data_IF_913028075525
#
_entry.id   IF_913028075525
#
_cell.length_a   1.000
_cell.length_b   1.000
_cell.length_c   1.000
_cell.angle_alpha   90.00
_cell.angle_beta   90.00
_cell.angle_gamma   90.00
#
_symmetry.space_group_name_H-M   'P 1'
#
loop_
_entity.id
_entity.type
_entity.pdbx_description
1 polymer ?
#
# COMPACT_ATOMS: atom_id res chain seq x y z
N UNK A 1 -26.89 12.04 -22.02
CA UNK A 1 -26.14 11.34 -21.40
C UNK A 1 -26.92 10.12 -20.87
N UNK A 2 -27.13 9.21 -21.28
CA UNK A 2 -27.33 7.60 -20.78
C UNK A 2 -26.63 7.56 -19.24
N UNK A 3 -27.53 7.31 -18.41
CA UNK A 3 -26.81 7.16 -16.83
C UNK A 3 -26.90 6.11 -16.63
N UNK A 4 -26.83 5.08 -17.72
CA UNK A 4 -26.71 3.35 -17.05
C UNK A 4 -25.68 2.63 -18.21
N UNK A 5 -24.26 3.19 -17.71
CA UNK A 5 -23.73 1.97 -18.98
C UNK A 5 -23.92 0.50 -18.09
N UNK A 6 -24.27 -0.23 -19.00
CA UNK A 6 -24.23 -2.02 -18.48
C UNK A 6 -23.06 -2.24 -17.92
N UNK A 7 -22.93 -2.07 -16.26
CA UNK A 7 -21.58 -2.63 -16.33
C UNK A 7 -20.92 -3.83 -15.33
N UNK A 8 -22.61 -5.00 -15.69
CA UNK A 8 -22.49 -6.30 -15.58
C UNK A 8 -21.84 -6.85 -16.94
N UNK A 9 -21.43 -8.45 -16.96
CA UNK A 9 -21.09 -9.25 -17.70
C UNK A 9 -21.66 -10.36 -17.30
N UNK A 10 -22.00 -11.24 -18.59
CA UNK A 10 -22.54 -12.44 -18.54
C UNK A 10 -21.71 -13.79 -18.41
N UNK A 11 -20.02 -13.59 -18.68
CA UNK A 11 -19.27 -14.40 -18.44
C UNK A 11 -18.02 -13.70 -17.99
N UNK A 12 -16.89 -14.39 -16.82
CA UNK A 12 -16.24 -13.84 -16.46
C UNK A 12 -15.01 -13.59 -17.43
N UNK A 13 -14.55 -14.65 -17.99
CA UNK A 13 -14.02 -14.35 -19.01
C UNK A 13 -14.27 -12.77 -19.53
N UNK A 14 -15.28 -12.09 -19.96
CA UNK A 14 -15.76 -10.75 -20.54
C UNK A 14 -15.47 -9.69 -19.81
N UNK A 15 -15.67 -10.29 -18.44
CA UNK A 15 -15.16 -8.97 -17.32
C UNK A 15 -14.03 -8.77 -16.52
N UNK A 16 -13.12 -10.33 -17.29
CA UNK A 16 -11.19 -9.90 -17.08
C UNK A 16 -11.09 -9.21 -18.54
N UNK A 17 -11.44 -9.51 -19.52
CA UNK A 17 -11.22 -8.58 -20.66
C UNK A 17 -11.34 -7.19 -20.53
N UNK A 18 -12.63 -6.97 -20.41
CA UNK A 18 -12.88 -5.27 -20.37
C UNK A 18 -12.16 -4.89 -19.26
N UNK A 19 -11.75 -5.24 -18.14
CA UNK A 19 -10.26 -5.32 -16.99
C UNK A 19 -9.33 -4.49 -18.08
N UNK A 20 -9.03 -5.40 -18.95
CA UNK A 20 -7.11 -5.46 -19.53
C UNK A 20 -7.13 -4.46 -20.40
N UNK A 21 -8.46 -4.35 -20.87
CA UNK A 21 -8.57 -3.05 -22.11
C UNK A 21 -8.93 -1.75 -21.46
N UNK A 22 -9.51 -1.94 -20.15
CA UNK A 22 -10.03 -0.34 -19.63
C UNK A 22 -9.29 0.32 -19.15
N UNK A 23 -7.59 -0.17 -18.95
CA UNK A 23 -6.15 0.86 -18.70
C UNK A 23 -6.36 1.53 -17.06
N UNK A 24 -7.10 0.31 -16.03
CA UNK A 24 -7.42 1.27 -14.79
C UNK A 24 -8.65 1.90 -14.49
N UNK A 25 -9.51 1.96 -15.55
CA UNK A 25 -10.51 2.67 -15.15
C UNK A 25 -12.02 1.88 -15.05
N UNK A 26 -11.82 0.48 -14.79
CA UNK A 26 -12.68 -0.64 -14.53
C UNK A 26 -12.49 -1.90 -13.42
N UNK A 27 -12.96 -2.04 -12.44
CA UNK A 27 -12.51 -3.03 -12.04
C UNK A 27 -13.65 -3.95 -11.70
N UNK A 28 -13.45 -5.31 -11.73
CA UNK A 28 -13.90 -6.65 -11.45
C UNK A 28 -14.22 -6.89 -10.34
N UNK A 29 -15.64 -7.59 -10.17
CA UNK A 29 -15.27 -8.47 -8.39
C UNK A 29 -15.52 -9.76 -9.00
N UNK A 30 -14.77 -10.56 -8.41
CA UNK A 30 -14.96 -12.13 -8.82
C UNK A 30 -13.91 -13.00 -7.60
N UNK A 31 -14.43 -13.88 -7.61
CA UNK A 31 -14.08 -14.89 -6.54
C UNK A 31 -12.80 -15.13 -6.48
N UNK A 32 -12.17 -15.09 -5.06
CA UNK A 32 -10.51 -15.00 -4.99
C UNK A 32 -9.48 -15.86 -5.19
N UNK A 33 -9.94 -17.58 -5.55
CA UNK A 33 -9.66 -18.18 -6.50
C UNK A 33 -9.29 -18.27 -8.29
N UNK A 34 -10.31 -17.27 -8.48
CA UNK A 34 -10.04 -17.38 -10.11
C UNK A 34 -9.42 -15.54 -10.14
N UNK A 35 -9.72 -15.11 -9.31
CA UNK A 35 -8.21 -13.75 -8.94
C UNK A 35 -7.33 -13.98 -9.12
N UNK A 36 -6.66 -15.20 -8.56
CA UNK A 36 -5.50 -15.90 -8.13
C UNK A 36 -4.93 -16.50 -9.50
N UNK A 37 -5.56 -17.35 -9.72
CA UNK A 37 -5.70 -18.14 -11.24
C UNK A 37 -5.37 -17.23 -12.42
N UNK A 38 -6.21 -15.92 -12.91
CA UNK A 38 -6.19 -15.13 -13.89
C UNK A 38 -4.77 -14.16 -13.58
N UNK A 39 -4.42 -13.95 -12.61
CA UNK A 39 -3.54 -13.80 -12.09
C UNK A 39 -1.86 -14.05 -12.44
N UNK A 40 -1.91 -15.34 -12.53
CA UNK A 40 -0.98 -15.78 -13.11
C UNK A 40 -0.74 -16.62 -14.69
N UNK A 41 -2.07 -16.02 -15.44
CA UNK A 41 -1.92 -16.19 -17.25
C UNK A 41 -1.14 -14.66 -17.46
N UNK A 42 -0.53 -15.24 -18.39
CA UNK A 42 -0.51 -14.48 -19.06
C UNK A 42 -1.58 -13.39 -20.00
N UNK A 43 -1.27 -12.20 -20.33
CA UNK A 43 0.13 -11.31 -20.09
C UNK A 43 0.07 -10.84 -18.54
N UNK A 44 0.08 -11.51 -17.58
CA UNK A 44 0.15 -10.84 -16.41
C UNK A 44 -0.06 -9.69 -15.71
N UNK A 45 -1.06 -8.98 -16.24
CA UNK A 45 -1.28 -7.46 -16.18
C UNK A 45 -2.79 -7.22 -15.67
N UNK A 46 -3.24 -7.78 -14.66
CA UNK A 46 -3.95 -8.62 -13.78
C UNK A 46 -2.91 -8.45 -12.07
N UNK A 47 -3.96 -8.37 -11.27
CA UNK A 47 -3.35 -8.26 -10.02
C UNK A 47 -4.84 -8.31 -9.06
N UNK A 48 -4.58 -8.87 -7.85
CA UNK A 48 -5.62 -8.76 -6.61
C UNK A 48 -5.49 -7.79 -5.88
N UNK A 49 -6.27 -6.82 -5.52
CA UNK A 49 -6.33 -5.63 -4.54
C UNK A 49 -7.03 -5.98 -3.05
N UNK A 50 -6.25 -5.83 -2.11
CA UNK A 50 -7.30 -5.65 -1.05
C UNK A 50 -7.52 -7.29 -0.78
N UNK A 51 -7.75 -7.67 0.40
CA UNK A 51 -8.48 -8.89 1.07
C UNK A 51 -9.69 -9.27 0.47
N UNK A 52 -10.07 -10.99 0.55
CA UNK A 52 -11.13 -11.13 -0.08
C UNK A 52 -12.57 -10.26 0.87
N UNK A 53 -13.86 -9.85 0.45
CA UNK A 53 -14.90 -9.56 0.81
C UNK A 53 -15.25 -10.66 2.22
N UNK A 54 -15.28 -11.89 1.82
CA UNK A 54 -16.31 -13.13 2.29
C UNK A 54 -15.30 -14.05 2.51
N UNK A 55 -15.51 -15.44 3.55
CA UNK A 55 -15.10 -16.82 3.22
C UNK A 55 -15.93 -17.09 3.05
N UNK A 56 -16.04 -17.43 1.63
CA UNK A 56 -16.64 -18.91 1.14
C UNK A 56 -15.70 -20.06 0.79
N UNK A 57 -16.59 -21.12 0.59
CA UNK A 57 -15.87 -22.57 0.02
C UNK A 57 -16.53 -23.30 -0.83
N UNK A 58 -16.01 -24.19 -1.91
CA UNK A 58 -16.20 -25.21 -2.60
C UNK A 58 -16.33 -26.71 -1.95
N UNK A 59 -17.22 -27.04 -2.24
CA UNK A 59 -18.09 -28.30 -1.91
C UNK A 59 -18.41 -29.20 -2.83
N UNK A 60 -18.61 -30.77 -2.37
CA UNK A 60 -18.96 -31.45 -3.46
C UNK A 60 -20.14 -31.60 -3.64
N UNK A 61 -20.93 -31.85 -4.72
CA UNK A 61 -22.44 -31.62 -4.07
C UNK A 61 -22.98 -33.46 -5.03
N UNK A 62 -23.82 -34.12 -4.07
CA UNK A 62 -24.12 -35.09 -4.53
C UNK A 62 -25.78 -34.86 -4.30
N UNK A 63 -26.55 -35.87 -4.85
CA UNK A 63 -27.95 -36.14 -4.95
C UNK A 63 -28.55 -36.17 -3.34
N UNK A 64 -29.54 -35.60 -3.10
CA UNK A 64 -30.29 -35.45 -1.70
C UNK A 64 -30.22 -37.38 -1.43
N UNK A 65 -30.50 -38.19 -0.20
CA UNK A 65 -30.13 -39.30 0.30
C UNK A 65 -29.27 -39.95 -0.81
N UNK A 66 -28.08 -39.63 -1.20
CA UNK A 66 -27.25 -40.84 -2.23
C UNK A 66 -26.17 -41.03 -1.09
N UNK A 67 -25.94 -42.90 -1.39
CA UNK A 67 -24.87 -43.73 0.09
C UNK A 67 -23.63 -43.03 -0.27
N UNK A 68 -23.44 -42.33 -1.42
CA UNK A 68 -21.96 -41.89 -1.70
C UNK A 68 -21.35 -40.50 -0.86
N UNK A 69 -22.37 -40.25 -0.35
CA UNK A 69 -22.43 -38.67 0.69
C UNK A 69 -21.44 -38.82 1.53
N UNK A 70 -21.40 -40.29 2.60
CA UNK A 70 -20.90 -40.14 3.94
C UNK A 70 -19.13 -40.83 2.96
N UNK A 71 -19.15 -41.52 2.79
CA UNK A 71 -17.76 -41.81 2.08
C UNK A 71 -17.12 -40.89 0.76
N UNK A 72 -17.58 -39.87 0.52
CA UNK A 72 -16.62 -38.74 -0.28
C UNK A 72 -16.89 -37.62 0.93
N UNK A 73 -17.63 -37.48 1.85
CA UNK A 73 -16.87 -36.45 3.39
C UNK A 73 -15.81 -37.05 3.71
N UNK A 74 -15.93 -38.05 4.40
CA UNK A 74 -14.79 -38.90 4.92
C UNK A 74 -13.21 -38.61 4.53
N UNK A 75 -13.61 -39.46 2.70
CA UNK A 75 -12.43 -39.30 1.98
C UNK A 75 -12.02 -37.77 1.86
N UNK A 76 -12.74 -36.89 1.74
CA UNK A 76 -12.64 -35.04 1.76
C UNK A 76 -11.37 -35.03 2.66
N UNK A 77 -12.04 -35.32 3.75
CA UNK A 77 -11.03 -35.02 5.18
C UNK A 77 -9.89 -35.53 5.73
N UNK A 78 -9.77 -36.64 5.14
CA UNK A 78 -8.58 -37.67 4.92
C UNK A 78 -7.26 -36.49 4.18
N UNK A 79 -8.09 -36.25 2.81
CA UNK A 79 -7.54 -35.66 1.52
C UNK A 79 -6.56 -34.20 1.89
N UNK A 80 -7.54 -33.79 2.95
CA UNK A 80 -7.50 -32.33 3.77
C UNK A 80 -5.97 -32.63 4.54
N UNK A 81 -6.06 -33.57 5.33
CA UNK A 81 -5.35 -33.93 6.33
C UNK A 81 -3.91 -34.38 6.03
N UNK A 82 -4.05 -35.37 5.15
CA UNK A 82 -2.89 -35.44 4.29
C UNK A 82 -2.17 -34.42 3.34
N UNK A 83 -3.15 -32.98 3.60
CA UNK A 83 -2.53 -32.18 2.96
C UNK A 83 -2.34 -32.22 1.34
N UNK A 84 -2.39 -33.52 0.58
CA UNK A 84 -2.82 -33.59 -1.01
C UNK A 84 -3.03 -32.52 -1.43
N UNK A 85 -4.47 -31.69 -1.00
CA UNK A 85 -5.20 -31.08 -1.81
C UNK A 85 -4.53 -29.30 -1.60
N UNK A 86 -3.69 -29.49 -0.82
CA UNK A 86 -2.25 -28.20 -0.75
C UNK A 86 -1.70 -28.13 -1.68
N UNK A 87 -1.05 -30.01 -2.04
CA UNK A 87 0.21 -29.72 -3.10
C UNK A 87 -0.98 -29.27 -4.35
N UNK A 88 -1.91 -30.34 -5.06
CA UNK A 88 -2.83 -29.98 -5.95
C UNK A 88 -3.02 -28.55 -6.25
N UNK A 89 -3.01 -27.64 -5.20
CA UNK A 89 -3.40 -26.10 -5.15
C UNK A 89 -1.83 -25.85 -5.86
N UNK A 90 -1.10 -25.56 -5.18
CA UNK A 90 0.54 -25.52 -5.70
C UNK A 90 0.54 -25.28 -6.87
N UNK A 91 0.67 -27.20 -7.66
CA UNK A 91 0.36 -27.63 -8.32
C UNK A 91 -0.64 -26.80 -9.85
N UNK A 92 -1.25 -26.73 -9.53
CA UNK A 92 -2.33 -25.84 -10.37
C UNK A 92 -2.26 -24.49 -10.63
N UNK A 93 -2.07 -23.72 -10.02
CA UNK A 93 -1.88 -22.17 -9.77
C UNK A 93 -0.76 -22.11 -10.24
N UNK A 94 0.61 -22.37 -9.05
CA UNK A 94 1.67 -21.84 -9.07
C UNK A 94 2.79 -22.84 -9.67
N UNK A 95 3.02 -24.10 -10.01
CA UNK A 95 4.20 -24.55 -10.42
C UNK A 95 3.62 -24.71 -12.33
N UNK A 96 1.94 -24.11 -12.54
CA UNK A 96 1.62 -24.26 -14.06
C UNK A 96 1.06 -22.74 -14.23
N UNK A 97 1.73 -21.97 -13.56
CA UNK A 97 1.68 -20.36 -13.86
C UNK A 97 2.39 -20.23 -14.84
N UNK A 98 1.78 -18.97 -15.61
CA UNK A 98 2.36 -18.77 -16.99
C UNK A 98 3.41 -17.48 -16.53
N UNK A 99 2.57 -17.09 -15.63
CA UNK A 99 3.37 -15.71 -15.35
C UNK A 99 4.73 -16.24 -14.21
N UNK A 100 6.21 -16.09 -14.30
CA UNK A 100 7.32 -16.30 -13.78
C UNK A 100 7.36 -15.83 -12.11
N UNK A 101 7.43 -16.69 -11.16
CA UNK A 101 7.66 -16.61 -9.74
C UNK A 101 7.93 -14.79 -9.74
N UNK A 102 8.44 -14.17 -11.18
CA UNK A 102 9.38 -13.00 -11.00
C UNK A 102 8.21 -11.73 -10.63
N UNK A 103 6.98 -11.50 -10.50
CA UNK A 103 6.10 -10.70 -9.93
C UNK A 103 6.16 -10.32 -8.62
N UNK A 104 6.57 -11.40 -8.00
CA UNK A 104 6.47 -10.91 -6.32
C UNK A 104 8.39 -10.11 -6.37
N UNK A 105 8.95 -9.97 -7.21
CA UNK A 105 10.33 -9.74 -7.47
C UNK A 105 9.83 -8.88 -8.16
N UNK A 106 8.96 -8.31 -9.16
CA UNK A 106 9.16 -7.35 -9.50
C UNK A 106 8.97 -5.89 -9.17
N UNK A 107 8.76 -5.96 -7.04
CA UNK A 107 8.64 -5.08 -6.25
C UNK A 107 10.30 -4.59 -6.10
N UNK A 108 11.01 -5.68 -6.79
CA UNK A 108 12.61 -5.99 -6.18
C UNK A 108 13.33 -5.95 -7.91
N UNK A 109 12.93 -5.72 -8.99
CA UNK A 109 13.31 -5.25 -10.49
C UNK A 109 13.84 -3.91 -9.41
N UNK A 110 14.96 -3.44 -8.97
CA UNK A 110 15.45 -2.11 -8.27
C UNK A 110 14.62 -1.02 -9.59
N UNK A 111 14.09 -0.79 -8.37
CA UNK A 111 13.43 0.96 -9.17
C UNK A 111 14.48 1.74 -9.62
N UNK A 112 15.08 1.39 -10.91
CA UNK A 112 16.08 1.46 -11.13
C UNK A 112 16.12 3.21 -11.36
N UNK A 113 16.97 3.74 -10.23
CA UNK A 113 17.24 5.87 -10.16
C UNK A 113 17.44 5.79 -12.41
N UNK A 114 16.35 5.83 -13.02
CA UNK A 114 16.81 5.79 -14.36
C UNK A 114 17.23 7.13 -14.82
N UNK A 115 17.97 7.58 -15.61
CA UNK A 115 18.01 8.91 -15.85
C UNK A 115 17.16 10.14 -15.90
N UNK A 116 15.51 9.39 -16.20
CA UNK A 116 14.43 9.74 -16.20
C UNK A 116 13.79 10.51 -14.73
N UNK A 117 14.54 10.21 -13.67
CA UNK A 117 13.95 10.43 -12.48
C UNK A 117 15.53 12.18 -12.33
N UNK A 118 16.54 11.89 -12.40
CA UNK A 118 17.56 13.07 -12.42
C UNK A 118 17.63 14.44 -13.78
N UNK A 119 16.67 13.73 -14.92
CA UNK A 119 16.30 14.50 -15.95
C UNK A 119 16.22 16.34 -14.95
N UNK A 120 15.33 16.60 -14.38
CA UNK A 120 14.50 17.38 -14.06
C UNK A 120 15.98 18.44 -13.26
N UNK A 121 17.03 17.67 -12.85
CA UNK A 121 18.13 18.53 -12.64
C UNK A 121 18.76 19.17 -13.69
N UNK A 122 19.00 18.37 -14.98
CA UNK A 122 19.82 19.00 -15.82
C UNK A 122 18.62 20.38 -16.33
N UNK A 123 17.79 19.72 -16.76
CA UNK A 123 16.91 20.75 -17.19
C UNK A 123 16.93 22.33 -16.23
N UNK A 124 17.11 22.41 -15.11
CA UNK A 124 17.16 23.33 -14.24
C UNK A 124 18.76 24.24 -14.68
N UNK A 125 19.74 23.43 -14.61
CA UNK A 125 21.16 24.32 -14.86
C UNK A 125 21.09 24.72 -16.17
N UNK A 126 20.57 24.06 -17.32
CA UNK A 126 20.33 24.45 -18.90
C UNK A 126 19.74 25.58 -18.42
N UNK A 127 18.36 26.02 -17.84
CA UNK A 127 17.53 27.14 -17.46
C UNK A 127 18.35 28.43 -17.79
N UNK A 128 19.01 27.79 -16.00
CA UNK A 128 19.79 28.87 -15.00
C UNK A 128 20.84 29.55 -16.08
N UNK A 129 21.73 28.71 -16.45
CA UNK A 129 23.01 29.78 -18.25
C UNK A 129 22.29 30.13 -18.76
N UNK A 130 21.19 29.79 -19.70
CA UNK A 130 20.27 30.75 -20.40
C UNK A 130 19.83 31.65 -20.14
N UNK A 131 19.24 31.64 -19.12
CA UNK A 131 18.58 33.31 -18.16
C UNK A 131 19.83 34.10 -17.82
N UNK A 132 20.85 33.90 -17.40
CA UNK A 132 22.27 34.42 -16.86
C UNK A 132 22.62 34.66 -18.17
N UNK A 133 22.77 34.51 -19.34
CA UNK A 133 23.41 35.09 -20.63
C UNK A 133 22.51 36.13 -21.21
N UNK A 134 20.67 35.99 -21.14
CA UNK A 134 20.08 36.67 -21.03
C UNK A 134 19.75 37.69 -20.63
N UNK A 135 20.19 37.68 -19.19
CA UNK A 135 20.53 38.88 -18.27
C UNK A 135 21.43 39.62 -18.67
N UNK A 136 22.40 39.04 -19.13
CA UNK A 136 24.09 39.73 -19.43
C UNK A 136 23.93 40.58 -20.63
N UNK A 137 23.58 39.99 -21.78
CA UNK A 137 23.02 40.49 -23.16
C UNK A 137 22.45 41.86 -22.81
N UNK A 138 21.25 41.87 -22.09
CA UNK A 138 19.91 42.75 -21.30
C UNK A 138 20.41 43.64 -21.25
N UNK A 139 21.78 43.45 -19.86
CA UNK A 139 21.94 44.30 -19.11
C UNK A 139 23.26 45.41 -20.05
N UNK A 140 24.33 44.39 -21.29
CA UNK A 140 24.92 45.00 -21.97
C UNK A 140 24.60 45.53 -23.01
N UNK A 141 23.47 45.44 -23.63
CA UNK A 141 22.22 46.80 -24.37
C UNK A 141 22.31 47.76 -24.05
N UNK A 142 21.73 47.57 -22.84
CA UNK A 142 21.03 48.69 -22.19
C UNK A 142 22.22 49.70 -21.47
N UNK A 143 23.87 49.16 -21.30
CA UNK A 143 24.62 49.95 -20.92
C UNK A 143 25.33 50.73 -22.49
N UNK A 144 25.19 50.08 -23.40
CA UNK A 144 25.27 50.15 -24.46
C UNK A 144 24.95 51.67 -25.08
N UNK A 145 23.68 51.08 -24.88
CA UNK A 145 22.87 52.70 -24.87
C UNK A 145 22.81 53.74 -24.13
N UNK A 146 23.37 53.67 -23.06
CA UNK A 146 23.32 54.65 -21.94
C UNK A 146 24.86 54.99 -21.73
N UNK A 147 25.46 55.55 -22.96
CA UNK A 147 26.35 56.57 -23.43
C UNK A 147 26.01 57.76 -22.48
N UNK A 148 24.75 57.88 -21.68
CA UNK A 148 24.37 59.30 -20.65
C UNK A 148 23.38 58.78 -19.66
N UNK A 149 23.43 58.87 -18.53
CA UNK A 149 22.93 58.74 -17.24
C UNK A 149 22.84 57.28 -16.71
N UNK A 150 23.80 57.28 -15.86
CA UNK A 150 24.17 56.89 -14.04
C UNK A 150 22.20 56.36 -13.55
N UNK A 151 22.18 55.12 -13.24
CA UNK A 151 21.09 54.54 -12.95
C UNK A 151 20.17 53.53 -13.62
N UNK A 152 20.90 52.44 -13.54
CA UNK A 152 19.64 51.11 -13.75
C UNK A 152 19.73 50.52 -12.58
N UNK A 153 18.43 51.05 -11.91
CA UNK A 153 18.35 50.27 -11.04
C UNK A 153 18.55 48.45 -11.00
N UNK A 154 19.40 48.54 -9.92
CA UNK A 154 20.09 46.99 -9.72
C UNK A 154 18.15 46.01 -9.24
N UNK A 155 17.82 45.16 -9.73
CA UNK A 155 17.33 44.39 -8.94
C UNK A 155 16.11 44.81 -7.71
N UNK A 156 14.90 44.91 -7.82
CA UNK A 156 14.10 45.66 -6.91
C UNK A 156 13.93 44.17 -5.72
N UNK A 157 15.53 43.69 -5.40
CA UNK A 157 14.89 43.05 -3.90
C UNK A 157 15.63 43.93 -2.99
N UNK A 158 15.10 45.07 -2.66
CA UNK A 158 15.32 46.18 -1.54
C UNK A 158 14.48 45.56 -0.58
N UNK A 159 14.42 44.05 0.22
CA UNK A 159 13.74 43.63 1.31
C UNK A 159 15.00 42.87 2.19
N UNK A 160 15.99 42.49 1.49
CA UNK A 160 17.26 42.15 2.51
C UNK A 160 18.36 43.31 2.25
N UNK A 161 18.34 43.92 3.51
CA UNK A 161 18.84 43.81 5.04
C UNK A 161 18.40 45.52 5.68
N UNK A 162 18.00 45.31 6.82
CA UNK A 162 18.48 46.11 8.15
C UNK A 162 18.11 44.93 9.28
N UNK A 163 19.30 43.84 9.22
CA UNK A 163 18.97 42.52 10.37
C UNK A 163 20.19 41.84 10.56
N UNK A 164 21.20 42.21 9.94
CA UNK A 164 22.42 41.39 9.62
C UNK A 164 24.15 42.11 10.70
N UNK A 165 23.50 43.48 11.21
CA UNK A 165 24.61 44.81 11.79
C UNK A 165 23.86 44.95 12.98
N UNK A 166 22.84 44.31 13.83
CA UNK A 166 23.06 45.12 15.13
C UNK A 166 23.23 43.54 16.41
N UNK A 167 24.04 42.74 15.91
CA UNK A 167 23.93 41.39 16.83
C UNK A 167 24.99 41.52 18.40
N UNK A 168 25.92 42.73 17.38
CA UNK A 168 27.14 42.49 18.51
C UNK A 168 27.57 44.28 19.03
N UNK A 169 27.06 43.99 20.14
CA UNK A 169 27.51 44.37 21.39
C UNK A 169 26.75 44.34 22.98
N UNK A 170 27.73 43.34 23.71
CA UNK A 170 27.45 43.35 25.17
C UNK A 170 26.02 42.63 25.89
N UNK A 171 26.25 42.99 27.28
CA UNK A 171 27.33 41.63 27.53
C UNK A 171 26.49 40.38 28.31
N UNK A 172 27.56 39.40 28.73
CA UNK A 172 26.90 38.37 29.62
C UNK A 172 27.01 39.01 31.18
N UNK A 173 26.07 38.32 31.95
CA UNK A 173 25.68 38.07 33.11
C UNK A 173 24.90 36.48 33.16
N UNK A 174 25.42 35.54 34.34
CA UNK A 174 24.93 34.48 34.55
C UNK A 174 24.33 34.06 35.91
N UNK A 175 23.14 33.06 35.84
CA UNK A 175 22.59 32.93 36.78
C UNK A 175 21.64 31.37 36.72
N UNK A 176 22.28 30.38 36.60
CA UNK A 176 21.74 29.31 37.01
C UNK A 176 20.45 28.44 36.88
N UNK A 177 20.96 27.53 35.74
CA UNK A 177 20.34 25.75 35.23
C UNK A 177 19.36 25.31 36.25
N UNK A 178 19.34 24.08 36.58
CA UNK A 178 18.91 23.23 34.75
C UNK A 178 17.78 22.27 34.69
N UNK A 179 17.98 21.82 33.45
CA UNK A 179 17.19 20.65 32.91
C UNK A 179 16.17 20.02 32.38
N UNK A 180 15.71 19.97 31.39
CA UNK A 180 15.67 18.56 30.40
C UNK A 180 13.80 19.00 30.30
N UNK A 181 13.66 18.84 29.04
CA UNK A 181 12.13 17.94 28.55
C UNK A 181 10.94 18.58 28.53
N UNK A 182 10.20 19.35 27.23
CA UNK A 182 8.80 18.30 26.90
C UNK A 182 8.51 18.57 25.57
N UNK A 183 8.49 17.34 24.55
CA UNK A 183 7.92 17.46 22.96
C UNK A 183 6.59 18.14 23.18
N UNK A 184 6.04 18.52 22.25
CA UNK A 184 4.58 18.69 22.40
C UNK A 184 3.61 17.17 21.90
N UNK A 185 2.64 17.40 22.56
CA UNK A 185 1.71 16.23 23.04
C UNK A 185 0.81 15.36 21.41
N UNK A 186 0.93 14.37 21.83
CA UNK A 186 -0.14 13.38 20.86
C UNK A 186 -1.81 13.88 22.09
N UNK A 187 -2.89 14.13 20.98
CA UNK A 187 -3.92 14.01 21.57
C UNK A 187 -4.81 12.61 21.97
N UNK A 188 -4.89 12.64 23.22
CA UNK A 188 -5.07 11.26 23.87
C UNK A 188 -7.13 11.18 23.69
N UNK A 189 -7.71 10.22 23.67
CA UNK A 189 -9.20 9.75 23.80
C UNK A 189 -9.48 10.54 25.29
N UNK A 190 -10.88 10.26 25.94
CA UNK A 190 -11.46 10.92 26.96
C UNK A 190 -11.98 9.28 27.86
N UNK A 191 -11.17 9.57 29.09
CA UNK A 191 -11.20 9.10 30.42
C UNK A 191 -13.08 9.13 30.65
N UNK A 192 -14.07 9.04 31.49
CA UNK A 192 -13.98 7.29 32.18
C UNK A 192 -14.58 7.53 33.19
N UNK A 193 -15.22 6.14 33.79
CA UNK A 193 -15.85 5.83 34.71
C UNK A 193 -15.64 4.40 35.66
N UNK A 194 -15.08 4.35 36.85
CA UNK A 194 -15.07 3.33 37.72
C UNK A 194 -15.60 2.04 37.58
N UNK A 195 -14.69 0.92 37.85
CA UNK A 195 -14.35 1.02 39.49
C UNK A 195 -13.12 -0.84 39.27
N UNK A 196 -12.13 -0.41 40.41
CA UNK A 196 -12.34 -2.09 41.38
C UNK A 196 -11.38 -2.89 40.37
N UNK A 197 -9.95 -2.86 40.31
CA UNK A 197 -8.74 -3.99 40.77
C UNK A 197 -9.07 -4.81 42.41
N UNK A 198 -8.82 -5.98 42.96
CA UNK A 198 -7.69 -6.23 42.07
C UNK A 198 -7.47 -7.53 42.33
N UNK A 199 -6.00 -8.36 41.61
CA UNK A 199 -5.43 -8.86 42.20
C UNK A 199 -5.06 -10.86 41.83
N UNK A 200 -4.74 -11.08 40.49
CA UNK A 200 -4.19 -12.67 41.18
C UNK A 200 -4.79 -13.92 41.71
N UNK A 201 -4.54 -15.06 40.49
CA UNK A 201 -4.07 -16.05 40.45
C UNK A 201 -5.09 -17.26 39.75
N UNK A 202 -4.16 -18.21 38.59
CA UNK A 202 -4.88 -19.37 38.22
C UNK A 202 -5.17 -18.90 36.64
N UNK A 203 -4.31 -19.70 36.11
CA UNK A 203 -3.06 -21.12 35.81
C UNK A 203 -4.15 -21.75 36.23
N UNK A 204 -5.73 -22.02 36.12
CA UNK A 204 -6.54 -23.51 35.62
C UNK A 204 -8.05 -22.89 35.33
N UNK A 205 -7.83 -22.93 33.74
CA UNK A 205 -9.72 -22.83 33.31
C UNK A 205 -9.27 -22.98 31.74
N UNK A 206 -7.83 -23.62 30.57
CA UNK A 206 -8.24 -23.68 29.59
C UNK A 206 -8.27 -25.24 29.72
N UNK A 207 -8.27 -26.00 30.20
CA UNK A 207 -8.57 -27.40 30.03
C UNK A 207 -9.73 -28.29 30.53
N UNK A 208 -11.31 -27.47 31.11
CA UNK A 208 -12.05 -28.23 31.68
C UNK A 208 -13.50 -27.85 30.59
N UNK A 209 -13.15 -27.65 29.09
CA UNK A 209 -13.66 -27.78 27.80
C UNK A 209 -13.25 -28.65 26.72
N UNK A 210 -12.60 -29.49 27.10
CA UNK A 210 -12.02 -30.59 26.52
C UNK A 210 -12.68 -31.76 26.49
N UNK A 211 -13.18 -31.96 27.99
CA UNK A 211 -13.89 -33.13 29.07
C UNK A 211 -15.53 -33.31 28.95
N UNK A 212 -16.19 -32.09 28.41
CA UNK A 212 -17.60 -32.10 28.11
C UNK A 212 -17.68 -32.89 26.52
N UNK A 213 -16.93 -33.20 26.00
CA UNK A 213 -17.06 -33.94 24.32
C UNK A 213 -16.90 -35.21 24.38
N UNK A 214 -16.05 -35.85 25.06
CA UNK A 214 -15.70 -37.20 25.46
C UNK A 214 -16.70 -37.92 26.76
N UNK A 215 -17.79 -37.24 27.43
CA UNK A 215 -18.39 -37.76 27.95
C UNK A 215 -19.68 -38.15 27.47
N UNK A 216 -19.90 -37.91 26.30
CA UNK A 216 -21.38 -38.31 25.60
C UNK A 216 -21.52 -39.42 24.51
N UNK A 217 -19.82 -39.98 24.82
CA UNK A 217 -19.94 -41.33 23.97
C UNK A 217 -19.67 -42.72 24.95
N UNK A 218 -20.45 -42.76 25.75
CA UNK A 218 -20.40 -43.73 26.56
C UNK A 218 -21.17 -44.14 27.78
N UNK A 219 -22.56 -44.02 26.67
CA UNK A 219 -23.91 -44.31 27.63
C UNK A 219 -24.87 -45.21 26.73
N UNK A 220 -24.42 -45.33 25.52
CA UNK A 220 -25.36 -45.96 24.51
C UNK A 220 -24.64 -47.07 23.35
N UNK A 221 -24.42 -48.34 24.50
CA UNK A 221 -24.09 -49.57 23.89
C UNK A 221 -24.71 -50.45 24.98
#
# INVERSE_FOLDING_TARGET
>A
MSSNPQVFVSATEDGIRRVRESKGKYAFMLESVYNEYFNQKEPCNTMQVGPPLSTKGYGIATPKNSSLRDDISITVLQLIEDGSLIKMKKTWWVDKGECGVQDQQQGSKKKSLSLSNIAGGFFILISGLVLAIIVAVVEFQRSKSRGKREGFFLLGSDLTQPLMYAYIDNPYENGQNPLNHCQPSPKSPPKGILTSSPASTSEKQQNDRNDKINGQFSANR
#
